data_IF_020185806280
#
_entry.id   IF_020185806280
#
_cell.length_a   1.000
_cell.length_b   1.000
_cell.length_c   1.000
_cell.angle_alpha   90.00
_cell.angle_beta   90.00
_cell.angle_gamma   90.00
#
_symmetry.space_group_name_H-M   'P 1'
#
loop_
_entity.id
_entity.type
_entity.pdbx_description
1 polymer ?
#
# COMPACT_ATOMS: atom_id res chain seq x y z
N UNK A 1 20.53 1.86 7.25
CA UNK A 1 20.83 0.50 7.93
C UNK A 1 21.87 -0.36 8.07
N UNK A 2 23.01 0.13 7.08
CA UNK A 2 24.14 0.04 7.10
C UNK A 2 25.16 0.60 7.77
N UNK A 3 24.98 1.41 8.49
CA UNK A 3 25.02 2.02 9.77
C UNK A 3 25.34 1.58 11.13
N UNK A 4 24.52 1.29 11.29
CA UNK A 4 24.22 0.29 12.50
C UNK A 4 24.29 -1.54 12.21
N UNK A 5 24.81 -1.67 10.69
CA UNK A 5 25.06 -2.93 10.46
C UNK A 5 24.05 -3.96 10.72
N UNK A 6 22.90 -3.34 10.90
CA UNK A 6 21.14 -4.48 10.31
C UNK A 6 20.40 -4.23 9.23
N UNK A 7 20.00 -5.24 8.60
CA UNK A 7 19.09 -5.66 7.33
C UNK A 7 17.47 -4.98 7.48
N UNK A 8 17.14 -4.92 8.26
CA UNK A 8 16.07 -4.34 8.11
C UNK A 8 15.00 -3.25 9.32
N UNK A 9 14.29 -2.81 9.42
CA UNK A 9 13.90 -2.11 10.63
C UNK A 9 13.26 -2.55 12.02
N UNK A 10 13.28 -3.81 11.79
CA UNK A 10 12.97 -4.88 13.08
C UNK A 10 14.33 -4.67 13.50
N UNK A 11 15.54 -5.14 13.02
CA UNK A 11 17.10 -4.94 13.34
C UNK A 11 17.10 -3.78 14.17
N UNK A 12 16.95 -2.70 13.24
CA UNK A 12 17.57 -1.12 13.63
C UNK A 12 16.55 -1.03 14.84
N UNK A 13 15.53 -1.32 14.91
CA UNK A 13 14.71 -1.19 16.00
C UNK A 13 15.30 -1.46 18.00
N UNK A 14 15.19 -2.77 17.34
CA UNK A 14 15.63 -3.41 18.58
C UNK A 14 17.36 -3.07 18.95
N UNK A 15 18.02 -2.86 18.02
CA UNK A 15 19.62 -2.18 18.35
C UNK A 15 19.22 -1.03 18.53
N UNK A 16 18.25 -0.02 18.65
CA UNK A 16 18.50 1.22 19.25
C UNK A 16 17.95 1.15 20.53
N UNK A 17 17.03 0.09 21.01
CA UNK A 17 15.94 -0.10 22.34
C UNK A 17 17.26 -0.38 22.86
N UNK A 18 18.17 -1.70 22.54
CA UNK A 18 19.71 -1.73 22.83
C UNK A 18 20.46 -0.89 23.67
N UNK A 19 20.56 0.52 22.98
CA UNK A 19 21.45 1.33 23.43
C UNK A 19 20.70 2.20 24.80
N UNK A 20 22.02 2.07 25.78
CA UNK A 20 21.19 2.72 27.03
C UNK A 20 22.60 3.70 27.50
N UNK A 21 23.51 4.00 26.60
CA UNK A 21 24.48 4.62 27.02
C UNK A 21 24.81 6.29 26.67
N UNK A 22 23.66 6.56 25.69
CA UNK A 22 23.71 8.21 24.98
C UNK A 22 22.93 8.79 26.04
N UNK A 23 23.57 10.17 25.95
CA UNK A 23 22.55 10.76 26.69
C UNK A 23 21.38 11.49 25.59
N UNK A 24 19.84 11.44 26.28
CA UNK A 24 18.91 11.15 25.39
C UNK A 24 18.83 12.36 23.94
N UNK A 25 19.37 13.05 23.85
CA UNK A 25 19.22 14.37 22.83
C UNK A 25 20.03 13.78 21.39
N UNK A 26 20.85 12.76 21.79
CA UNK A 26 21.40 12.12 20.59
C UNK A 26 21.60 10.84 20.42
N UNK A 27 20.41 10.18 21.19
CA UNK A 27 19.59 9.03 21.15
C UNK A 27 19.23 8.58 19.88
N UNK A 28 19.99 7.62 18.84
CA UNK A 28 18.87 7.11 18.00
C UNK A 28 17.37 7.13 18.01
N UNK A 29 16.47 7.57 17.75
CA UNK A 29 15.41 7.00 17.64
C UNK A 29 14.67 6.20 17.13
N UNK A 30 13.51 5.11 17.54
CA UNK A 30 13.28 3.94 16.98
C UNK A 30 12.35 4.77 15.29
N UNK A 31 12.13 3.99 14.65
CA UNK A 31 11.89 4.60 13.09
C UNK A 31 10.06 3.59 13.00
N UNK A 32 9.17 4.10 12.89
CA UNK A 32 7.77 3.34 12.78
C UNK A 32 7.88 2.74 11.07
N UNK A 33 6.67 2.02 11.27
CA UNK A 33 6.76 1.63 9.31
C UNK A 33 5.56 2.73 9.08
N UNK A 34 5.77 2.79 7.48
CA UNK A 34 5.15 3.75 6.76
C UNK A 34 4.07 3.03 5.67
N UNK A 35 2.70 3.66 6.06
CA UNK A 35 2.37 2.71 5.13
C UNK A 35 1.51 4.26 3.68
N UNK A 36 2.12 3.80 2.49
CA UNK A 36 1.68 4.61 1.49
C UNK A 36 0.20 3.98 0.39
N UNK A 37 -0.69 5.07 0.79
CA UNK A 37 -2.08 4.72 -0.12
C UNK A 37 -1.98 5.46 -0.99
N UNK A 38 -2.45 4.98 -2.36
CA UNK A 38 -2.65 5.89 -3.93
C UNK A 38 -3.79 5.50 -3.81
N UNK A 39 -5.11 6.17 -3.80
CA UNK A 39 -6.67 6.11 -3.77
C UNK A 39 -6.71 5.93 -5.03
N UNK A 40 -6.06 6.53 -6.20
CA UNK A 40 -6.81 6.29 -7.69
C UNK A 40 -5.26 6.77 -8.33
N UNK A 41 -4.69 5.80 -8.57
CA UNK A 41 -3.30 5.47 -9.45
C UNK A 41 -3.50 6.17 -10.97
N UNK A 42 -5.03 5.58 -11.79
CA UNK A 42 -4.85 6.21 -13.13
C UNK A 42 -4.57 7.87 -12.92
N UNK A 43 -5.24 8.55 -12.43
CA UNK A 43 -5.30 10.15 -11.78
C UNK A 43 -3.34 10.71 -12.32
N UNK A 44 -2.71 10.26 -11.39
CA UNK A 44 -0.98 9.92 -11.69
C UNK A 44 -0.25 9.11 -12.93
N UNK A 45 -0.74 8.72 -13.12
CA UNK A 45 -0.54 7.98 -14.53
C UNK A 45 -0.54 8.70 -16.24
N UNK A 46 -1.90 9.29 -15.55
CA UNK A 46 -2.21 10.59 -16.52
C UNK A 46 -1.14 11.22 -16.74
N UNK A 47 -0.44 12.10 -15.34
CA UNK A 47 0.23 13.16 -15.71
C UNK A 47 1.81 12.76 -16.02
N UNK A 48 2.16 11.55 -15.31
CA UNK A 48 3.66 11.35 -15.37
C UNK A 48 4.06 9.84 -15.40
N UNK A 49 3.30 8.85 -16.51
CA UNK A 49 3.06 7.82 -16.50
C UNK A 49 4.69 7.06 -15.86
N UNK A 50 5.85 7.33 -16.90
CA UNK A 50 6.81 7.00 -16.63
C UNK A 50 7.70 7.16 -15.47
N UNK A 51 7.56 8.32 -14.47
CA UNK A 51 8.04 8.44 -13.53
C UNK A 51 7.40 8.08 -12.28
N UNK A 52 6.06 7.53 -12.27
CA UNK A 52 5.29 7.01 -11.02
C UNK A 52 5.32 5.63 -10.72
N UNK A 53 5.60 4.88 -12.70
CA UNK A 53 5.81 3.69 -12.61
C UNK A 53 7.04 3.34 -11.94
N UNK A 54 8.04 3.90 -12.36
CA UNK A 54 9.75 3.91 -11.54
C UNK A 54 10.03 3.84 -10.36
N UNK A 55 9.00 4.92 -9.69
CA UNK A 55 8.72 5.14 -8.14
C UNK A 55 8.26 4.02 -7.43
N UNK A 56 7.14 3.39 -7.95
CA UNK A 56 6.48 2.79 -7.24
C UNK A 56 7.01 1.14 -7.69
N UNK A 57 7.73 0.88 -8.58
CA UNK A 57 8.93 -0.26 -8.84
C UNK A 57 9.92 -0.16 -7.94
N UNK A 58 10.37 0.95 -7.73
CA UNK A 58 11.64 1.15 -6.40
C UNK A 58 11.50 1.35 -5.37
N UNK A 59 10.10 1.76 -4.76
CA UNK A 59 9.57 1.24 -3.11
C UNK A 59 9.18 0.23 -3.04
N UNK A 60 8.39 -0.93 -4.14
CA UNK A 60 8.00 -2.07 -4.26
C UNK A 60 9.26 -3.50 -3.75
N UNK A 61 10.60 -2.87 -4.39
CA UNK A 61 11.93 -3.45 -4.18
C UNK A 61 12.45 -3.11 -3.13
N UNK A 62 12.57 -1.72 -2.70
CA UNK A 62 13.40 -1.33 -1.72
C UNK A 62 13.27 -0.88 -0.65
N UNK A 63 12.30 -0.29 -0.46
CA UNK A 63 11.28 -0.32 1.09
C UNK A 63 11.01 -1.45 1.60
N UNK A 64 10.87 -2.45 1.11
CA UNK A 64 10.21 -3.82 2.24
C UNK A 64 10.73 -3.80 3.20
N UNK A 65 11.88 -3.70 3.42
CA UNK A 65 13.17 -4.27 4.35
C UNK A 65 13.17 -3.21 5.66
N UNK A 66 12.62 -1.73 4.71
CA UNK A 66 12.92 -0.35 5.42
C UNK A 66 11.30 -0.08 6.27
N UNK A 67 10.56 -1.03 6.57
CA UNK A 67 9.02 -1.39 6.51
C UNK A 67 7.88 -0.20 6.00
N UNK A 68 8.25 0.05 4.64
CA UNK A 68 7.71 0.60 4.00
C UNK A 68 6.80 -0.37 2.98
N UNK A 69 5.46 0.00 3.42
CA UNK A 69 4.05 -0.65 2.50
C UNK A 69 3.73 -0.04 1.58
N UNK A 70 2.91 -0.52 0.92
CA UNK A 70 2.05 0.49 -0.36
C UNK A 70 0.62 -0.46 -0.93
N UNK A 71 -0.18 0.32 -0.57
CA UNK A 71 -1.62 0.14 -1.15
C UNK A 71 -1.99 1.19 -2.44
N UNK A 72 -1.99 0.13 -3.31
CA UNK A 72 -2.54 1.16 -4.60
C UNK A 72 -3.63 0.71 -4.98
N UNK A 73 -4.51 1.65 -5.31
CA UNK A 73 -5.88 1.27 -5.76
C UNK A 73 -6.16 2.23 -7.28
N UNK A 74 -6.86 1.96 -8.01
CA UNK A 74 -7.75 1.97 -9.33
C UNK A 74 -8.93 2.06 -9.56
N UNK A 75 -9.96 2.82 -9.88
CA UNK A 75 -11.13 2.35 -10.57
C UNK A 75 -11.12 2.39 -11.97
N UNK A 76 -9.81 2.32 -12.42
CA UNK A 76 -9.60 2.26 -13.90
C UNK A 76 -8.98 1.20 -14.51
N UNK A 77 -9.19 0.31 -14.27
CA UNK A 77 -8.15 -1.38 -14.82
C UNK A 77 -8.03 -1.81 -15.69
N UNK A 78 -7.37 -0.65 -16.13
CA UNK A 78 -6.64 -0.54 -17.38
C UNK A 78 -4.89 -0.97 -17.94
N UNK A 79 -4.43 -1.58 -18.86
CA UNK A 79 -3.20 -1.65 -19.00
C UNK A 79 -2.32 -0.85 -19.11
N UNK A 80 -2.43 0.73 -18.98
CA UNK A 80 -1.86 1.85 -19.20
C UNK A 80 -1.47 2.06 -17.83
N UNK A 81 -2.62 1.85 -16.66
CA UNK A 81 -2.57 2.01 -15.23
C UNK A 81 -1.59 0.96 -14.47
N UNK A 82 -2.38 -0.44 -14.98
CA UNK A 82 -1.89 -1.72 -14.01
C UNK A 82 -1.14 -2.39 -15.15
N UNK A 83 0.30 -1.74 -15.10
CA UNK A 83 0.83 -1.82 -16.16
C UNK A 83 2.12 -3.43 -15.57
N UNK A 84 2.85 -4.43 -16.47
CA UNK A 84 3.12 -5.47 -16.39
C UNK A 84 4.36 -5.40 -15.11
N UNK A 85 5.18 -4.36 -15.18
CA UNK A 85 6.40 -3.86 -14.75
C UNK A 85 5.37 -3.57 -12.28
N UNK A 86 4.22 -2.62 -12.87
CA UNK A 86 3.55 -2.78 -11.60
C UNK A 86 3.29 -4.10 -10.52
N UNK A 87 2.48 -5.03 -11.97
CA UNK A 87 2.15 -6.18 -11.31
C UNK A 87 2.90 -6.68 -10.69
N UNK A 88 4.25 -7.57 -11.83
CA UNK A 88 5.40 -8.09 -11.33
C UNK A 88 6.09 -7.48 -9.61
N UNK A 89 6.10 -6.63 -9.19
CA UNK A 89 6.44 -5.62 -8.48
C UNK A 89 5.63 -5.74 -6.94
N UNK A 90 4.11 -5.70 -7.26
CA UNK A 90 2.96 -5.99 -6.59
C UNK A 90 2.58 -6.85 -6.55
N UNK A 91 2.67 -7.88 -6.55
CA UNK A 91 2.38 -9.74 -6.20
C UNK A 91 1.03 -9.74 -5.84
N UNK A 92 0.77 -9.06 -4.92
CA UNK A 92 -0.30 -9.52 -4.03
C UNK A 92 -1.88 -8.17 -4.67
N UNK A 93 -2.53 -9.20 -4.91
CA UNK A 93 -3.72 -7.84 -5.63
C UNK A 93 -5.22 -8.35 -4.79
N UNK A 94 -5.91 -7.70 -5.63
CA UNK A 94 -7.47 -8.05 -5.16
C UNK A 94 -8.13 -6.86 -6.19
N UNK A 95 -9.41 -7.74 -6.52
CA UNK A 95 -10.25 -7.53 -7.66
C UNK A 95 -11.75 -7.23 -6.54
N UNK A 96 -11.97 -6.40 -7.23
CA UNK A 96 -14.05 -6.52 -6.66
C UNK A 96 -14.65 -6.30 -7.73
N UNK A 97 -15.66 -6.50 -8.11
CA UNK A 97 -16.54 -6.58 -8.96
C UNK A 97 -16.25 -5.44 -10.05
N UNK A 98 -16.24 -6.29 -11.42
CA UNK A 98 -15.63 -5.35 -12.92
C UNK A 98 -16.39 -5.21 -13.58
N UNK A 99 -16.65 -4.92 -14.56
CA UNK A 99 -17.93 -5.24 -15.51
C UNK A 99 -17.02 -5.71 -17.08
N UNK A 100 -15.87 -6.42 -16.99
CA UNK A 100 -15.43 -7.49 -18.63
C UNK A 100 -14.60 -7.99 -17.45
N UNK A 101 -14.27 -9.51 -18.39
CA UNK A 101 -13.68 -10.59 -18.37
C UNK A 101 -12.15 -9.70 -18.83
N UNK A 102 -11.91 -9.13 -19.59
CA UNK A 102 -10.64 -7.99 -20.06
C UNK A 102 -10.23 -7.05 -18.85
N UNK A 103 -11.11 -6.31 -17.92
CA UNK A 103 -11.10 -6.00 -16.50
C UNK A 103 -10.07 -7.12 -15.65
N UNK A 104 -10.98 -8.30 -15.58
CA UNK A 104 -10.71 -8.52 -14.74
C UNK A 104 -9.08 -9.35 -14.96
N UNK A 105 -8.70 -9.97 -16.21
CA UNK A 105 -7.19 -10.32 -16.55
C UNK A 105 -6.16 -8.98 -16.06
N UNK A 106 -7.03 -8.07 -16.52
CA UNK A 106 -5.59 -6.50 -16.03
C UNK A 106 -5.18 -6.90 -14.68
N UNK A 107 -6.06 -6.93 -13.82
CA UNK A 107 -5.73 -7.27 -12.58
C UNK A 107 -5.36 -8.46 -12.12
N UNK A 108 -5.92 -9.19 -12.13
CA UNK A 108 -5.54 -11.06 -12.03
C UNK A 108 -4.92 -11.60 -12.77
N UNK A 109 -4.43 -11.33 -14.01
CA UNK A 109 -4.15 -12.33 -15.17
C UNK A 109 -4.65 -13.18 -15.50
N UNK A 110 -6.23 -13.22 -15.35
CA UNK A 110 -7.69 -14.49 -15.11
C UNK A 110 -8.48 -14.11 -15.26
N UNK A 111 -9.88 -14.41 -15.33
CA UNK A 111 -10.79 -14.14 -15.60
C UNK A 111 -11.59 -14.43 -14.13
N UNK A 112 -13.24 -13.70 -13.70
CA UNK A 112 -13.71 -14.37 -12.28
C UNK A 112 -14.25 -13.03 -11.96
N UNK A 113 -13.62 -11.90 -11.94
CA UNK A 113 -13.94 -11.05 -10.81
C UNK A 113 -14.92 -10.36 -11.51
N UNK A 114 -15.59 -10.40 -13.03
CA UNK A 114 -16.45 -9.62 -13.74
C UNK A 114 -17.98 -10.54 -13.58
N UNK A 115 -18.03 -11.92 -12.46
CA UNK A 115 -19.07 -12.94 -11.69
C UNK A 115 -19.48 -12.16 -10.03
N UNK A 116 -18.45 -11.19 -9.89
CA UNK A 116 -18.64 -11.14 -8.53
C UNK A 116 -19.94 -10.23 -8.29
N UNK A 117 -20.01 -10.10 -7.22
CA UNK A 117 -21.65 -9.66 -7.01
C UNK A 117 -21.60 -8.41 -6.19
N UNK A 118 -20.54 -7.91 -6.47
CA UNK A 118 -20.52 -6.41 -5.42
C UNK A 118 -20.61 -6.37 -4.18
N UNK A 119 -20.55 -4.93 -3.99
CA UNK A 119 -20.54 -4.89 -1.88
C UNK A 119 -19.36 -5.14 -1.23
N UNK A 120 -18.44 -5.51 -1.99
CA UNK A 120 -17.39 -5.79 -0.85
C UNK A 120 -17.05 -7.64 -1.35
N UNK A 121 -18.06 -7.89 -2.48
CA UNK A 121 -17.10 -9.52 -2.65
C UNK A 121 -15.84 -9.62 -3.20
N UNK A 122 -15.36 -9.78 -3.26
CA UNK A 122 -13.82 -9.65 -3.89
C UNK A 122 -13.12 -11.34 -4.01
N UNK A 123 -12.01 -10.94 -5.14
CA UNK A 123 -11.28 -12.01 -5.27
C UNK A 123 -9.56 -11.22 -4.59
N UNK A 124 -9.45 -11.70 -3.90
CA UNK A 124 -8.10 -11.91 -3.38
C UNK A 124 -6.95 -12.89 -3.80
N UNK A 125 -5.73 -12.34 -4.20
CA UNK A 125 -4.73 -13.17 -4.88
C UNK A 125 -3.69 -12.70 -4.10
N UNK A 126 -3.02 -13.31 -3.11
CA UNK A 126 -2.10 -13.26 -2.31
C UNK A 126 -0.89 -13.88 -2.94
N UNK A 127 0.25 -13.71 -2.53
CA UNK A 127 1.66 -13.64 -3.08
C UNK A 127 1.73 -15.29 -2.42
N UNK A 128 2.33 -15.79 -3.58
CA UNK A 128 2.61 -17.44 -3.04
C UNK A 128 1.30 -18.44 -3.38
N UNK A 129 0.10 -17.88 -3.48
CA UNK A 129 -1.33 -18.74 -4.02
C UNK A 129 -0.91 -18.98 -5.50
N UNK A 130 -1.74 -19.81 -5.96
CA UNK A 130 -1.92 -20.88 -7.45
C UNK A 130 -3.06 -19.85 -8.19
N UNK A 131 -4.11 -19.73 -6.93
CA UNK A 131 -5.47 -19.32 -7.66
C UNK A 131 -6.27 -18.32 -6.57
N UNK A 132 -6.71 -17.28 -6.70
CA UNK A 132 -7.32 -16.29 -6.22
C UNK A 132 -8.27 -17.28 -4.90
N UNK A 133 -8.79 -16.62 -3.94
CA UNK A 133 -9.51 -16.79 -2.78
C UNK A 133 -10.63 -15.60 -3.36
N UNK A 134 -12.19 -16.07 -3.27
CA UNK A 134 -13.01 -15.65 -3.14
C UNK A 134 -13.46 -15.27 -1.73
N UNK A 135 -13.30 -13.58 -1.29
CA UNK A 135 -13.64 -13.46 -0.11
C UNK A 135 -14.78 -12.03 -0.21
N UNK A 136 -15.92 -12.14 0.72
CA UNK A 136 -16.48 -11.25 1.30
C UNK A 136 -16.32 -10.12 2.39
N UNK A 137 -16.07 -8.68 1.80
CA UNK A 137 -15.70 -8.18 2.45
C UNK A 137 -17.02 -7.66 2.98
N UNK A 138 -17.06 -7.12 4.43
CA UNK A 138 -17.71 -6.09 4.92
C UNK A 138 -18.41 -4.88 4.37
N UNK A 139 -19.54 -4.98 4.24
CA UNK A 139 -20.08 -3.39 3.56
C UNK A 139 -19.54 -2.79 4.69
N UNK A 140 -19.01 -1.06 4.69
CA UNK A 140 -18.70 -0.10 5.34
C UNK A 140 -19.30 1.12 4.61
N UNK A 141 -20.63 2.13 5.70
CA UNK A 141 -20.63 3.50 5.42
C UNK A 141 -20.24 4.36 5.78
N UNK A 142 -20.42 5.40 4.91
CA UNK A 142 -19.74 6.89 5.18
C UNK A 142 -19.80 7.28 6.84
N UNK A 143 -21.24 6.85 7.28
CA UNK A 143 -20.91 6.98 8.51
C UNK A 143 -20.08 6.37 9.64
N UNK A 144 -19.83 5.11 9.35
CA UNK A 144 -18.79 4.12 9.84
C UNK A 144 -17.42 4.68 9.92
N UNK A 145 -17.20 4.72 8.62
CA UNK A 145 -15.63 5.78 8.06
C UNK A 145 -15.63 6.96 8.85
N UNK A 146 -16.93 7.62 8.85
CA UNK A 146 -16.55 9.38 9.94
C UNK A 146 -16.41 8.67 11.19
N UNK A 147 -17.58 8.09 12.02
CA UNK A 147 -16.93 7.31 13.31
C UNK A 147 -16.12 6.84 13.55
N UNK A 148 -15.24 5.94 12.52
CA UNK A 148 -14.03 5.56 13.09
C UNK A 148 -12.67 7.13 13.07
N UNK A 149 -13.33 7.53 11.74
CA UNK A 149 -12.01 9.24 11.67
C UNK A 149 -12.47 9.84 12.98
N UNK A 150 -13.54 10.44 13.50
CA UNK A 150 -13.77 10.78 14.55
C UNK A 150 -12.93 10.25 16.03
N UNK A 151 -13.34 9.09 16.36
CA UNK A 151 -12.32 8.08 17.43
C UNK A 151 -10.92 8.34 17.32
N UNK A 152 -10.83 7.86 16.18
CA UNK A 152 -9.16 8.23 16.10
C UNK A 152 -8.58 9.91 16.40
N UNK A 153 -8.90 10.55 15.65
CA UNK A 153 -8.37 12.08 15.76
C UNK A 153 -8.64 12.20 17.35
N UNK A 154 -10.08 11.89 18.43
CA UNK A 154 -10.06 11.85 19.71
C UNK A 154 -8.87 11.65 20.34
N UNK A 155 -8.23 10.37 20.46
CA UNK A 155 -7.45 9.40 20.39
C UNK A 155 -6.06 10.09 20.63
N UNK A 156 -5.97 10.35 19.05
CA UNK A 156 -4.54 10.94 18.51
C UNK A 156 -3.90 12.38 18.51
N UNK A 157 -5.45 13.55 18.49
CA UNK A 157 -5.22 14.49 18.62
C UNK A 157 -5.58 15.08 16.91
N UNK A 158 -5.27 16.00 16.37
CA UNK A 158 -5.14 16.52 15.06
C UNK A 158 -4.01 16.03 14.50
N UNK A 159 -4.13 15.66 13.08
CA UNK A 159 -2.88 15.21 12.17
C UNK A 159 -2.16 16.38 12.22
N UNK A 160 -0.67 15.96 12.61
CA UNK A 160 0.14 17.14 11.77
C UNK A 160 0.90 16.70 10.82
N UNK A 161 0.69 17.43 9.59
CA UNK A 161 0.99 17.02 8.29
C UNK A 161 2.48 17.63 7.93
N UNK A 162 3.28 17.10 7.75
CA UNK A 162 4.72 17.00 6.70
C UNK A 162 4.78 18.20 6.23
N UNK A 163 4.98 19.42 5.62
CA UNK A 163 4.34 20.43 4.67
C UNK A 163 5.40 20.54 3.62
N UNK A 164 6.29 19.78 4.19
CA UNK A 164 7.61 19.87 3.18
C UNK A 164 6.95 18.85 1.79
N UNK A 165 6.07 17.67 2.60
CA UNK A 165 6.47 16.74 1.42
C UNK A 165 4.91 17.38 0.05
N UNK A 166 4.67 18.60 0.66
CA UNK A 166 3.53 18.68 -0.39
C UNK A 166 4.22 19.38 -1.66
N UNK A 167 5.50 20.36 -1.64
CA UNK A 167 6.00 20.02 -2.83
C UNK A 167 6.54 19.69 -3.82
N UNK A 168 5.72 18.83 -4.47
CA UNK A 168 5.71 18.31 -5.86
C UNK A 168 5.16 18.72 -6.94
#
# INVERSE_FOLDING_TARGET
>A
FAEYGVRDLKGYNKKVEGIKDIEDENKPKKMPQIVIIVDELADLMMVAPGEVEDAICRLAQLARAAGIHLIIATQRPSVNVITGLIKANMPSRVAFAVTSGVDSRTILDMNGAEKLLGKGDMLFYPQGYSKPLRVQGAFVSDKEVQSVVDFLTEKNGNASYDLSLIHI
#
